data_IF_156766662566
#
_entry.id   IF_156766662566
#
_cell.length_a   1.000
_cell.length_b   1.000
_cell.length_c   1.000
_cell.angle_alpha   90.00
_cell.angle_beta   90.00
_cell.angle_gamma   90.00
#
_symmetry.space_group_name_H-M   'P 1'
#
loop_
_entity.id
_entity.type
_entity.pdbx_description
1 polymer ?
#
# COMPACT_ATOMS: atom_id res chain seq x y z
N UNK A 1 14.15 -0.15 0.63
CA UNK A 1 13.63 -0.83 -0.58
C UNK A 1 13.92 -0.33 -2.16
N UNK A 2 14.65 -1.16 -3.06
CA UNK A 2 14.66 -0.97 -4.22
C UNK A 2 13.63 -0.19 -5.12
N UNK A 3 13.76 0.85 -6.05
CA UNK A 3 12.76 1.06 -6.53
C UNK A 3 12.01 0.42 -7.67
N UNK A 4 10.85 0.52 -8.06
CA UNK A 4 9.91 -0.64 -9.00
C UNK A 4 10.17 0.08 -10.60
N UNK A 5 10.12 -1.13 -11.19
CA UNK A 5 10.26 -0.63 -12.66
C UNK A 5 8.89 0.27 -13.11
N UNK A 6 7.65 0.40 -13.18
CA UNK A 6 6.83 0.93 -13.19
C UNK A 6 6.34 2.44 -12.78
N UNK A 7 5.82 2.03 -11.71
CA UNK A 7 4.63 2.82 -11.29
C UNK A 7 5.46 3.42 -9.84
N UNK A 8 6.35 3.11 -9.44
CA UNK A 8 7.12 2.80 -8.02
C UNK A 8 8.59 3.00 -8.66
N UNK A 9 8.65 3.54 -9.93
CA UNK A 9 10.12 3.79 -10.26
C UNK A 9 10.67 5.27 -9.46
N UNK A 10 10.15 6.48 -8.98
CA UNK A 10 11.00 7.55 -8.20
C UNK A 10 11.08 7.52 -7.50
N UNK A 11 10.05 6.76 -6.27
CA UNK A 11 10.31 6.65 -5.16
C UNK A 11 9.45 5.34 -4.71
N UNK A 12 10.44 4.91 -3.58
CA UNK A 12 9.53 3.79 -2.50
C UNK A 12 10.26 3.99 -0.90
N UNK A 13 8.60 3.75 0.06
CA UNK A 13 8.57 3.90 1.48
C UNK A 13 8.06 2.64 1.80
N UNK A 14 8.59 1.77 2.75
CA UNK A 14 7.91 0.89 3.55
C UNK A 14 7.36 1.63 4.44
N UNK A 15 5.92 1.39 4.84
CA UNK A 15 5.50 2.35 5.86
C UNK A 15 5.05 1.33 6.85
N UNK A 16 4.77 0.36 7.21
CA UNK A 16 4.40 -1.18 7.67
C UNK A 16 4.58 -2.68 7.67
N UNK A 17 4.47 -3.10 8.39
CA UNK A 17 4.79 -4.30 8.35
C UNK A 17 3.81 -5.50 9.02
N UNK A 18 3.05 -6.01 8.42
CA UNK A 18 2.10 -6.49 8.78
C UNK A 18 2.30 -8.34 8.87
N UNK A 19 2.53 -9.10 10.17
CA UNK A 19 2.72 -10.35 10.30
C UNK A 19 1.39 -11.57 10.20
N UNK A 20 1.39 -12.16 9.49
CA UNK A 20 0.12 -12.71 8.90
C UNK A 20 0.35 -14.08 9.34
N UNK A 21 -0.41 -14.90 10.34
CA UNK A 21 0.09 -16.04 10.99
C UNK A 21 -0.44 -16.79 9.38
N UNK A 22 -0.33 -18.44 9.56
CA UNK A 22 -0.55 -19.32 8.29
C UNK A 22 0.08 -18.79 6.46
N UNK A 23 -0.09 -17.41 6.93
CA UNK A 23 0.39 -16.89 5.21
C UNK A 23 1.48 -17.88 4.49
N UNK A 24 2.78 -18.39 5.50
CA UNK A 24 3.76 -19.40 5.44
C UNK A 24 3.04 -20.49 4.56
N UNK A 25 2.45 -21.44 4.82
CA UNK A 25 1.37 -22.54 4.14
C UNK A 25 1.32 -22.24 2.44
N UNK A 26 1.30 -20.83 2.21
CA UNK A 26 1.89 -21.13 0.65
C UNK A 26 2.85 -21.38 0.05
N UNK A 27 4.03 -21.18 0.89
CA UNK A 27 5.44 -20.68 0.79
C UNK A 27 6.69 -21.16 1.99
N UNK A 28 6.26 -22.98 2.15
CA UNK A 28 7.43 -23.15 3.34
C UNK A 28 7.33 -22.58 4.74
N UNK A 29 6.93 -21.75 5.57
CA UNK A 29 6.81 -20.98 6.56
C UNK A 29 5.48 -21.02 7.72
N UNK A 30 6.33 -20.82 9.01
CA UNK A 30 4.96 -20.65 10.32
C UNK A 30 4.27 -19.43 9.76
N UNK A 31 4.60 -18.68 9.09
CA UNK A 31 4.11 -17.51 8.98
C UNK A 31 4.63 -16.10 7.88
N UNK A 32 4.11 -15.79 7.26
CA UNK A 32 4.66 -14.57 6.18
C UNK A 32 4.24 -13.10 6.37
N UNK A 33 5.06 -12.40 5.93
CA UNK A 33 5.17 -11.01 6.20
C UNK A 33 4.34 -9.88 5.16
N UNK A 34 3.54 -9.13 5.31
CA UNK A 34 3.38 -8.17 4.12
C UNK A 34 3.97 -7.00 4.73
N UNK A 35 4.61 -6.46 3.69
CA UNK A 35 4.90 -5.06 4.10
C UNK A 35 4.32 -3.92 2.95
N UNK A 36 3.75 -3.15 3.82
CA UNK A 36 3.16 -2.00 3.09
C UNK A 36 3.99 -0.80 2.86
N UNK A 37 4.17 -0.40 1.85
CA UNK A 37 5.25 0.68 1.21
C UNK A 37 4.38 1.71 0.31
N UNK A 38 4.75 2.63 0.31
CA UNK A 38 4.09 3.98 -1.03
C UNK A 38 5.40 3.68 -1.72
N UNK A 39 4.59 3.70 -2.87
CA UNK A 39 5.18 4.31 -4.07
C UNK A 39 5.22 5.64 -4.92
N UNK A 40 5.75 6.28 -5.65
CA UNK A 40 5.87 7.65 -6.80
C UNK A 40 6.04 6.80 -7.92
N UNK A 41 5.44 6.88 -8.74
CA UNK A 41 5.55 7.92 -10.21
C UNK A 41 6.61 8.66 -10.54
N UNK A 42 7.39 9.69 -11.06
CA UNK A 42 7.95 10.47 -11.06
C UNK A 42 7.61 10.76 -12.56
N UNK A 43 6.96 12.24 -12.93
CA UNK A 43 7.04 12.93 -13.94
C UNK A 43 5.37 12.64 -14.66
N UNK A 44 4.11 12.40 -13.85
CA UNK A 44 2.76 12.40 -14.82
C UNK A 44 2.95 14.18 -14.85
N UNK A 45 2.65 14.40 -15.70
CA UNK A 45 2.42 16.15 -16.32
C UNK A 45 0.74 15.73 -15.36
N UNK A 46 0.21 17.09 -14.88
CA UNK A 46 -0.87 17.68 -14.55
C UNK A 46 -1.57 17.32 -15.71
N UNK A 47 -1.52 17.60 -16.76
CA UNK A 47 -2.42 17.38 -18.01
C UNK A 47 -2.90 16.18 -18.28
N UNK A 48 -1.91 15.19 -17.72
CA UNK A 48 -2.17 13.70 -17.65
C UNK A 48 -2.78 13.13 -16.94
N UNK A 49 -3.66 14.37 -15.68
CA UNK A 49 -4.17 13.47 -14.55
C UNK A 49 -5.10 14.95 -14.13
N UNK A 50 -6.60 14.74 -15.43
CA UNK A 50 -7.72 15.90 -15.09
C UNK A 50 -8.04 15.94 -13.91
N UNK A 51 -7.71 15.16 -13.05
CA UNK A 51 -8.09 15.05 -11.34
C UNK A 51 -7.28 15.84 -10.42
N UNK A 52 -6.39 16.01 -11.04
CA UNK A 52 -5.29 16.69 -10.03
C UNK A 52 -5.34 18.16 -9.73
N UNK A 53 -6.28 18.37 -8.46
CA UNK A 53 -6.45 19.55 -8.31
C UNK A 53 -5.83 20.70 -7.77
N UNK A 54 -4.48 20.05 -6.95
CA UNK A 54 -3.49 21.08 -6.48
C UNK A 54 -1.98 20.82 -5.98
N UNK A 55 -1.68 20.89 -7.27
CA UNK A 55 0.23 20.79 -7.40
C UNK A 55 0.74 21.67 -7.80
N UNK A 56 2.06 21.58 -7.50
CA UNK A 56 3.29 22.26 -8.15
C UNK A 56 3.32 21.81 -9.30
N UNK A 57 3.59 23.05 -10.63
CA UNK A 57 3.31 22.56 -11.54
C UNK A 57 4.24 21.88 -12.12
N UNK A 58 3.70 20.73 -13.27
CA UNK A 58 4.20 19.62 -13.62
C UNK A 58 4.71 18.46 -13.40
N UNK A 59 4.31 18.31 -12.09
CA UNK A 59 4.42 16.83 -11.62
C UNK A 59 3.48 16.20 -10.87
N UNK A 60 2.89 14.98 -10.82
CA UNK A 60 2.24 14.25 -9.64
C UNK A 60 3.33 13.20 -8.97
N UNK A 61 3.16 13.88 -7.61
CA UNK A 61 3.77 13.26 -7.02
C UNK A 61 3.70 12.08 -6.03
N UNK A 62 2.60 11.84 -6.31
CA UNK A 62 0.95 11.03 -5.83
C UNK A 62 1.70 9.56 -5.08
N UNK A 63 1.81 9.55 -4.19
CA UNK A 63 2.18 8.47 -3.54
C UNK A 63 0.98 7.42 -3.77
N UNK A 64 1.53 6.52 -3.92
CA UNK A 64 0.12 4.90 -4.02
C UNK A 64 0.35 4.11 -3.30
N UNK A 65 -0.39 3.30 -2.81
CA UNK A 65 0.02 2.12 -2.15
C UNK A 65 0.29 0.85 -2.53
N UNK A 66 1.40 0.21 -2.18
CA UNK A 66 1.66 -1.19 -2.36
C UNK A 66 1.90 -2.35 -1.54
N UNK A 67 1.93 -3.33 -1.65
CA UNK A 67 2.61 -4.44 -0.85
C UNK A 67 3.66 -5.23 -1.54
N UNK A 68 4.60 -5.71 -0.42
CA UNK A 68 5.36 -6.98 -0.69
C UNK A 68 5.37 -8.09 0.19
N UNK A 69 5.17 -9.65 -0.59
CA UNK A 69 5.07 -10.92 0.86
C UNK A 69 6.40 -10.98 1.17
N UNK A 70 7.00 -11.15 2.48
CA UNK A 70 8.14 -11.94 2.54
C UNK A 70 7.60 -13.37 3.31
N UNK A 71 8.59 -14.11 3.42
CA UNK A 71 8.72 -15.39 3.88
C UNK A 71 8.83 -15.24 5.41
N UNK A 72 8.27 -15.51 6.20
CA UNK A 72 8.64 -15.19 7.98
C UNK A 72 9.24 -13.93 8.13
N UNK A 73 9.98 -13.08 8.60
CA UNK A 73 11.14 -12.30 8.98
C UNK A 73 12.29 -12.22 7.72
N UNK A 74 12.15 -12.53 7.03
CA UNK A 74 13.41 -12.26 5.64
C UNK A 74 12.88 -11.04 4.55
N UNK A 75 13.52 -10.25 4.94
CA UNK A 75 12.62 -9.00 4.36
C UNK A 75 13.78 -8.91 3.09
N UNK A 76 14.85 -9.52 3.09
CA UNK A 76 15.87 -9.53 1.92
C UNK A 76 15.16 -10.80 1.31
N UNK A 77 14.37 -11.67 1.55
CA UNK A 77 13.57 -11.76 0.04
C UNK A 77 12.14 -11.22 -0.61
N UNK A 78 11.59 -10.45 -0.03
CA UNK A 78 10.67 -9.94 0.04
C UNK A 78 10.62 -9.59 -1.39
N UNK A 79 9.02 -9.83 -1.91
CA UNK A 79 8.45 -9.47 -3.43
C UNK A 79 7.50 -8.93 -3.28
N UNK A 80 7.56 -7.80 -4.18
CA UNK A 80 6.12 -7.10 -4.55
C UNK A 80 5.12 -7.86 -4.92
N UNK A 81 3.76 -7.77 -4.80
CA UNK A 81 2.32 -8.03 -5.27
C UNK A 81 1.93 -7.92 -6.36
N UNK A 82 2.71 -6.44 -6.68
CA UNK A 82 2.13 -6.07 -8.00
C UNK A 82 3.59 -5.27 -8.56
N UNK A 83 3.75 -5.36 -9.92
CA UNK A 83 4.84 -4.62 -10.82
C UNK A 83 4.15 -3.49 -11.60
N UNK A 84 3.54 -3.84 -12.04
CA UNK A 84 2.96 -2.77 -12.98
C UNK A 84 2.01 -1.99 -12.99
N UNK A 85 1.26 -2.00 -11.80
CA UNK A 85 0.36 -0.97 -11.32
C UNK A 85 0.19 -1.00 -9.29
N UNK A 86 0.11 0.21 -8.71
CA UNK A 86 -0.30 0.22 -7.28
C UNK A 86 -1.37 -0.98 -7.05
N UNK A 87 -1.67 -1.48 -5.85
CA UNK A 87 -2.29 -1.65 -5.35
C UNK A 87 -4.04 -1.18 -4.75
N UNK A 88 -3.48 -0.04 -4.06
CA UNK A 88 -4.43 0.69 -3.43
C UNK A 88 -4.43 2.10 -3.85
N UNK A 89 -4.68 2.60 -4.57
CA UNK A 89 -5.38 3.83 -5.42
C UNK A 89 -6.75 4.25 -5.00
N UNK A 90 -6.72 5.59 -4.11
CA UNK A 90 -8.12 5.90 -4.05
C UNK A 90 -8.79 6.42 -5.57
N UNK A 91 -9.83 6.05 -5.38
CA UNK A 91 -10.63 6.90 -6.55
C UNK A 91 -10.94 7.81 -6.99
N UNK A 92 -10.91 8.92 -6.21
CA UNK A 92 -11.06 10.30 -5.98
C UNK A 92 -10.00 11.08 -5.90
N UNK A 93 -9.88 12.66 -6.46
CA UNK A 93 -8.72 13.68 -6.67
C UNK A 93 -7.57 13.17 -7.21
N UNK A 94 -6.40 13.03 -6.27
CA UNK A 94 -5.25 12.76 -7.05
C UNK A 94 -5.20 11.26 -7.08
N UNK A 95 -5.57 10.58 -6.68
CA UNK A 95 -5.24 9.00 -6.49
C UNK A 95 -4.66 8.41 -5.34
N UNK A 96 -4.08 9.55 -4.65
CA UNK A 96 -3.01 9.21 -3.28
C UNK A 96 -4.42 8.36 -2.10
N UNK A 97 -3.09 7.09 -1.92
CA UNK A 97 -3.34 6.58 -0.60
C UNK A 97 -1.96 5.70 -0.20
N UNK A 98 -1.82 6.58 0.56
CA UNK A 98 -0.23 6.37 1.23
C UNK A 98 -0.62 5.96 2.89
N UNK A 99 0.93 6.15 3.53
CA UNK A 99 1.36 6.02 5.01
C UNK A 99 0.25 4.79 5.54
N UNK A 100 -0.19 3.49 5.17
CA UNK A 100 -0.66 2.04 5.37
C UNK A 100 0.25 1.94 6.78
N UNK A 101 -0.85 2.21 7.73
CA UNK A 101 -0.20 1.51 8.96
C UNK A 101 -1.69 0.24 9.94
N UNK A 102 -0.78 -0.59 10.15
CA UNK A 102 -1.72 -2.07 10.67
C UNK A 102 -1.87 -1.76 11.94
N UNK A 103 -2.35 -2.76 12.36
CA UNK A 103 -2.39 -3.01 14.13
C UNK A 103 -3.83 -4.33 14.16
N UNK A 104 -2.44 -5.34 14.04
CA UNK A 104 -3.39 -6.96 14.19
C UNK A 104 -3.48 -7.58 15.85
N UNK A 105 -4.59 -7.48 16.31
CA UNK A 105 -4.78 -8.19 17.44
C UNK A 105 -6.20 -9.04 17.79
N UNK A 106 -6.58 -9.61 18.75
CA UNK A 106 -8.05 -10.71 18.72
C UNK A 106 -8.93 -9.94 17.97
N UNK A 107 -9.13 -8.40 18.13
CA UNK A 107 -10.24 -8.03 17.09
C UNK A 107 -10.16 -7.97 16.08
N UNK A 108 -9.12 -8.51 15.17
CA UNK A 108 -8.86 -8.63 14.10
C UNK A 108 -7.54 -7.59 13.67
N UNK A 109 -8.06 -6.97 12.25
CA UNK A 109 -6.72 -6.34 11.54
C UNK A 109 -7.65 -4.66 11.40
N UNK A 110 -6.56 -4.00 12.15
CA UNK A 110 -7.47 -2.49 11.93
C UNK A 110 -6.28 -2.16 10.91
N UNK A 111 -6.64 -1.18 10.01
CA UNK A 111 -5.39 -0.56 9.20
C UNK A 111 -6.16 1.53 8.77
N UNK A 112 -4.96 2.10 9.10
CA UNK A 112 -5.17 3.44 8.59
C UNK A 112 -4.27 3.97 7.22
N UNK A 113 -5.07 4.68 6.39
CA UNK A 113 -4.11 5.53 5.75
C UNK A 113 -4.34 6.81 5.37
N UNK A 114 -3.85 7.64 5.03
CA UNK A 114 -4.14 8.89 3.85
C UNK A 114 -4.89 8.45 2.58
N UNK A 115 -6.11 9.40 2.48
CA UNK A 115 -6.95 8.74 1.11
C UNK A 115 -6.97 10.14 0.60
N UNK A 116 -6.49 10.40 -1.25
CA UNK A 116 -7.71 11.25 -1.39
C UNK A 116 -8.80 11.22 -1.90
N UNK A 117 -9.53 12.69 -1.48
CA UNK A 117 -11.09 12.74 -1.98
C UNK A 117 -11.09 13.45 -2.89
N UNK A 118 -12.58 13.80 -3.55
CA UNK A 118 -12.88 14.57 -4.11
C UNK A 118 -12.92 15.99 -4.36
N UNK A 119 -13.19 16.64 -2.95
CA UNK A 119 -12.46 18.11 -3.03
C UNK A 119 -11.04 18.08 -2.71
N UNK A 120 -9.82 17.07 -2.90
CA UNK A 120 -8.80 17.56 -3.31
C UNK A 120 -7.86 17.30 -1.65
N UNK A 121 -8.51 16.92 -0.70
CA UNK A 121 -7.98 16.61 0.85
C UNK A 121 -7.92 15.26 0.67
N UNK A 122 -6.66 14.86 1.96
CA UNK A 122 -7.01 13.61 2.05
C UNK A 122 -6.39 13.40 3.26
N UNK A 123 -7.23 13.20 4.02
CA UNK A 123 -7.61 12.58 5.60
C UNK A 123 -7.14 11.30 5.67
N UNK A 124 -6.91 10.93 7.09
CA UNK A 124 -6.89 9.86 7.72
C UNK A 124 -7.95 9.34 7.72
N UNK A 125 -7.97 7.27 6.90
CA UNK A 125 -9.12 6.81 7.00
C UNK A 125 -8.65 5.33 7.74
N UNK A 126 -9.56 5.12 8.37
CA UNK A 126 -9.48 3.88 9.16
C UNK A 126 -10.55 2.90 8.39
N UNK A 127 -10.05 1.83 8.61
CA UNK A 127 -10.97 0.70 8.54
C UNK A 127 -10.86 -0.23 9.18
N UNK A 128 -11.73 -1.36 9.37
CA UNK A 128 -11.37 -2.67 10.98
C UNK A 128 -12.25 -3.75 9.55
N UNK A 129 -11.15 -5.32 9.87
CA UNK A 129 -11.63 -6.22 8.96
C UNK A 129 -11.48 -7.15 10.60
N UNK A 130 -12.82 -7.54 10.58
CA UNK A 130 -13.16 -8.33 12.46
C UNK A 130 -11.92 -9.55 12.20
N UNK A 131 -11.41 -10.50 13.35
CA UNK A 131 -11.16 -11.33 13.65
C UNK A 131 -11.91 -12.77 12.31
N UNK A 132 -12.49 -12.81 12.51
CA UNK A 132 -13.60 -13.76 12.07
C UNK A 132 -13.68 -13.84 10.54
N UNK A 133 -13.43 -12.28 9.86
CA UNK A 133 -13.09 -12.18 8.55
C UNK A 133 -12.22 -12.61 7.77
N UNK A 134 -11.09 -12.50 9.33
CA UNK A 134 -9.50 -12.51 9.12
C UNK A 134 -9.35 -14.31 8.56
N UNK A 135 -9.98 -15.11 9.17
CA UNK A 135 -9.97 -16.21 9.65
C UNK A 135 -10.94 -16.86 8.28
N UNK A 136 -11.77 -16.50 7.88
CA UNK A 136 -12.36 -16.73 6.20
C UNK A 136 -11.51 -16.84 5.66
N UNK A 137 -11.01 -15.38 5.17
CA UNK A 137 -9.58 -15.47 4.71
C UNK A 137 -8.33 -15.97 4.25
N UNK A 138 -8.33 -16.50 5.28
CA UNK A 138 -7.00 -17.47 5.57
C UNK A 138 -6.88 -18.71 5.56
N UNK A 139 -8.52 -19.10 5.44
CA UNK A 139 -8.51 -20.58 5.36
C UNK A 139 -8.55 -21.15 4.07
#
# INVERSE_FOLDING_TARGET
>A
MPRGPVWDVAATRVTDQLRIPRLGAFRDGPYGSVLFYDGAESMRRLEENPNAKSRPRGYSCEELGGAMWAPGDDLGAAQRLSLVRPLFVSPEGTGCSRYVATLANDDGIWATWQQGQADGSQPLVMNHLPADEVERLLS
#
